data_IF_848251069885
#
_entry.id   IF_848251069885
#
_cell.length_a   1.000
_cell.length_b   1.000
_cell.length_c   1.000
_cell.angle_alpha   90.00
_cell.angle_beta   90.00
_cell.angle_gamma   90.00
#
_symmetry.space_group_name_H-M   'P 1'
#
loop_
_entity.id
_entity.type
_entity.pdbx_description
1 polymer ?
#
# COMPACT_ATOMS: atom_id res chain seq x y z
N UNK A 1 -29.27 6.27 18.58
CA UNK A 1 -28.22 6.70 18.52
C UNK A 1 -27.14 7.02 19.30
N UNK A 2 -26.12 6.45 19.30
CA UNK A 2 -24.94 6.13 20.64
C UNK A 2 -24.59 8.02 20.86
N UNK A 3 -24.88 7.88 22.23
CA UNK A 3 -24.20 9.35 22.64
C UNK A 3 -22.87 9.99 22.38
N UNK A 4 -22.20 10.60 21.27
CA UNK A 4 -20.99 10.54 20.84
C UNK A 4 -20.35 11.53 22.19
N UNK A 5 -19.35 11.02 22.54
CA UNK A 5 -18.80 11.09 23.47
C UNK A 5 -17.60 12.00 23.23
N UNK A 6 -17.40 13.58 24.14
CA UNK A 6 -16.62 14.50 23.68
C UNK A 6 -15.84 14.35 22.99
N UNK A 7 -14.91 14.43 21.77
CA UNK A 7 -13.46 14.15 21.44
C UNK A 7 -12.49 14.46 22.55
N UNK A 8 -12.14 13.53 22.34
CA UNK A 8 -10.46 13.38 23.44
C UNK A 8 -9.65 13.09 21.88
N UNK A 9 -8.87 14.21 21.67
CA UNK A 9 -7.34 14.25 20.71
C UNK A 9 -6.36 14.07 21.10
N UNK A 10 -5.52 13.08 20.48
CA UNK A 10 -4.02 13.04 20.60
C UNK A 10 -3.38 13.77 19.65
N UNK A 11 -2.67 14.75 19.63
CA UNK A 11 -1.69 14.93 18.29
C UNK A 11 -0.27 14.34 18.52
N UNK A 12 0.13 14.11 17.38
CA UNK A 12 1.70 13.39 17.37
C UNK A 12 2.56 14.61 16.28
N UNK A 13 3.17 14.94 16.27
CA UNK A 13 4.14 15.95 14.93
C UNK A 13 5.42 15.51 15.22
N UNK A 14 5.12 14.71 13.79
CA UNK A 14 6.63 13.85 13.37
C UNK A 14 7.81 14.84 12.92
N UNK A 15 8.96 14.93 13.30
CA UNK A 15 10.09 15.65 12.94
C UNK A 15 10.70 14.48 11.74
N UNK A 16 10.62 13.47 11.34
CA UNK A 16 11.36 12.51 10.40
C UNK A 16 12.30 12.87 10.76
N UNK A 17 13.25 13.22 11.22
CA UNK A 17 15.00 13.50 11.04
C UNK A 17 14.99 15.11 10.87
N UNK A 18 15.91 15.43 9.73
CA UNK A 18 15.92 16.56 9.04
C UNK A 18 14.11 16.72 8.07
N UNK A 19 13.75 15.70 7.96
CA UNK A 19 12.86 16.20 6.41
C UNK A 19 11.82 16.90 6.73
N UNK A 20 11.56 16.96 7.86
CA UNK A 20 10.04 18.10 8.57
C UNK A 20 10.66 19.08 9.18
N UNK A 21 11.41 19.04 10.27
CA UNK A 21 12.08 19.60 11.34
C UNK A 21 12.99 20.29 10.80
N UNK A 22 13.72 20.07 9.95
CA UNK A 22 14.30 21.19 9.17
C UNK A 22 14.21 22.23 8.24
N UNK A 23 12.68 22.17 8.27
CA UNK A 23 11.66 23.38 7.47
C UNK A 23 10.68 23.82 8.70
N UNK A 24 9.83 22.98 8.93
CA UNK A 24 8.83 23.49 9.94
C UNK A 24 9.14 23.62 11.14
N UNK A 25 8.72 24.57 11.53
CA UNK A 25 8.87 24.84 13.35
C UNK A 25 8.34 23.39 13.75
N UNK A 26 8.53 22.26 14.45
CA UNK A 26 7.53 21.38 15.00
C UNK A 26 7.12 21.55 16.11
N UNK A 27 8.04 22.48 16.93
CA UNK A 27 7.58 22.24 18.25
C UNK A 27 6.60 23.69 18.30
N UNK A 28 6.16 24.69 17.39
CA UNK A 28 5.52 25.62 17.22
C UNK A 28 4.21 25.09 16.47
N UNK A 29 4.22 24.16 16.26
CA UNK A 29 3.22 23.23 15.05
C UNK A 29 2.65 22.65 16.72
N UNK A 30 3.21 21.99 17.60
CA UNK A 30 3.23 20.89 18.58
C UNK A 30 1.86 22.42 19.42
N UNK A 31 2.70 23.69 20.09
CA UNK A 31 1.71 24.19 20.46
C UNK A 31 0.62 24.69 20.05
N UNK A 32 0.83 24.78 19.19
CA UNK A 32 -0.54 25.41 18.44
C UNK A 32 -1.51 24.59 18.29
N UNK A 33 -0.86 22.78 17.95
CA UNK A 33 -2.01 22.00 18.21
C UNK A 33 -2.77 22.06 19.79
N UNK A 34 -2.29 22.03 20.60
CA UNK A 34 -2.97 22.18 22.09
C UNK A 34 -4.00 23.47 22.28
N UNK A 35 -3.93 24.62 21.54
CA UNK A 35 -5.09 25.47 21.49
C UNK A 35 -6.30 24.64 20.98
N UNK A 36 -6.12 23.94 20.35
CA UNK A 36 -7.24 23.46 19.48
C UNK A 36 -8.26 22.82 19.89
N UNK A 37 -9.79 23.15 19.85
CA UNK A 37 -10.85 22.51 20.29
C UNK A 37 -10.73 20.72 20.44
N UNK A 38 -10.47 20.50 21.70
CA UNK A 38 -10.42 19.03 21.61
C UNK A 38 -9.57 18.08 21.68
N UNK A 39 -8.35 18.92 21.56
CA UNK A 39 -6.96 18.35 22.01
C UNK A 39 -6.74 18.20 23.31
N UNK A 40 -6.74 16.98 23.77
CA UNK A 40 -6.38 16.80 25.36
C UNK A 40 -4.72 16.63 25.54
N UNK A 41 -4.01 16.12 24.07
CA UNK A 41 -2.40 15.93 24.35
C UNK A 41 -1.95 16.31 23.09
N UNK A 42 -0.59 16.42 23.15
CA UNK A 42 -0.14 17.26 21.80
C UNK A 42 1.69 17.18 22.24
N UNK A 43 2.30 16.16 21.67
CA UNK A 43 3.74 16.45 21.61
C UNK A 43 4.37 15.95 19.92
N UNK A 44 5.61 16.27 20.12
CA UNK A 44 6.76 15.75 18.97
C UNK A 44 7.70 14.74 19.03
N UNK A 45 8.09 14.26 18.16
CA UNK A 45 9.04 12.99 18.19
C UNK A 45 9.94 12.66 17.15
N UNK A 46 11.41 12.49 16.96
CA UNK A 46 12.42 12.22 15.77
C UNK A 46 11.12 11.27 14.53
N UNK A 47 11.15 10.48 15.40
CA UNK A 47 10.31 9.29 14.18
C UNK A 47 9.04 9.02 14.79
N UNK A 48 7.86 9.50 14.80
CA UNK A 48 6.60 9.17 14.80
C UNK A 48 6.56 7.44 14.67
N UNK A 49 6.83 7.14 13.23
CA UNK A 49 6.58 5.66 12.76
C UNK A 49 7.51 4.82 13.35
N UNK A 50 8.79 5.00 14.27
CA UNK A 50 9.64 4.02 15.09
C UNK A 50 9.29 3.54 16.46
N UNK A 51 9.63 2.36 16.94
CA UNK A 51 9.07 1.24 17.96
C UNK A 51 9.02 2.46 19.43
N UNK A 52 9.51 3.36 19.72
CA UNK A 52 9.49 4.51 20.37
C UNK A 52 8.25 5.57 20.27
N UNK A 53 8.31 5.79 19.13
CA UNK A 53 7.23 6.41 18.60
C UNK A 53 5.46 5.95 18.84
N UNK A 54 5.31 4.88 18.06
CA UNK A 54 4.19 3.86 18.27
C UNK A 54 3.93 3.72 19.30
N UNK A 55 4.48 3.39 20.47
CA UNK A 55 4.68 3.47 21.61
C UNK A 55 4.28 4.44 22.45
N UNK A 56 4.50 5.72 22.50
CA UNK A 56 4.55 6.90 22.92
C UNK A 56 2.65 7.11 22.24
N UNK A 57 2.23 6.80 21.37
CA UNK A 57 0.96 6.79 20.26
C UNK A 57 0.25 6.01 21.78
N UNK A 58 0.51 4.54 21.69
CA UNK A 58 -0.65 3.54 23.04
C UNK A 58 -0.36 3.88 24.30
N UNK A 59 0.48 4.75 24.44
CA UNK A 59 0.21 4.62 26.12
C UNK A 59 -0.50 6.48 26.40
N UNK A 60 -0.24 7.09 25.71
CA UNK A 60 -0.98 8.52 25.03
C UNK A 60 -2.39 7.94 25.12
N UNK A 61 -2.93 6.79 23.89
CA UNK A 61 -4.24 6.64 24.24
C UNK A 61 -4.64 6.12 25.38
N UNK A 62 -3.97 5.44 26.49
CA UNK A 62 -4.39 5.01 27.68
C UNK A 62 -4.48 6.20 28.58
N UNK A 63 -3.65 6.99 28.66
CA UNK A 63 -3.17 7.67 29.73
C UNK A 63 -3.52 9.31 30.06
N UNK A 64 -4.21 9.23 28.65
CA UNK A 64 -5.39 10.16 28.56
C UNK A 64 -6.71 10.39 28.12
N UNK A 65 -6.83 8.91 27.98
CA UNK A 65 -7.93 8.23 27.79
C UNK A 65 -8.43 9.26 26.07
N UNK A 66 -7.84 8.79 25.10
CA UNK A 66 -7.43 9.31 23.97
C UNK A 66 -8.63 8.78 22.98
N UNK A 67 -9.70 9.16 22.68
CA UNK A 67 -10.58 8.75 21.51
C UNK A 67 -10.28 9.26 19.91
N UNK A 68 -9.69 9.78 19.82
CA UNK A 68 -9.12 10.27 18.28
C UNK A 68 -7.64 10.44 18.78
N UNK A 69 -6.92 10.67 17.83
CA UNK A 69 -5.73 10.37 16.93
C UNK A 69 -5.41 11.29 15.71
N UNK A 70 -4.53 12.23 15.68
CA UNK A 70 -3.68 12.95 14.64
C UNK A 70 -2.83 12.34 14.72
N UNK A 71 -1.75 12.08 13.62
CA UNK A 71 -0.39 12.36 13.18
C UNK A 71 -0.41 12.99 12.54
N UNK A 72 1.28 14.29 12.46
CA UNK A 72 1.06 15.19 11.34
C UNK A 72 2.33 14.73 10.98
N UNK A 73 2.61 13.65 9.97
CA UNK A 73 3.72 13.44 9.32
C UNK A 73 4.29 13.12 7.74
N UNK A 74 3.89 12.41 7.24
CA UNK A 74 4.31 11.85 5.84
C UNK A 74 2.80 11.80 4.99
N UNK A 75 2.73 11.25 3.93
CA UNK A 75 1.72 10.91 3.30
C UNK A 75 0.91 9.60 3.98
N UNK A 76 -0.34 9.19 3.81
CA UNK A 76 -1.18 8.40 4.29
C UNK A 76 -1.24 7.55 3.53
N UNK A 77 -0.91 7.93 2.20
CA UNK A 77 -0.52 6.35 1.16
C UNK A 77 1.07 5.79 1.85
N UNK A 78 1.29 6.00 2.60
CA UNK A 78 2.82 5.01 3.13
C UNK A 78 2.49 4.67 4.82
N UNK A 79 1.99 5.40 5.49
CA UNK A 79 1.92 5.25 7.01
C UNK A 79 0.86 4.82 7.79
N UNK A 80 -0.72 5.42 6.80
CA UNK A 80 -1.76 5.04 7.19
C UNK A 80 -2.13 3.97 7.67
N UNK A 81 -1.85 2.77 6.83
CA UNK A 81 -2.18 1.25 7.64
C UNK A 81 -1.09 1.20 9.12
N UNK A 82 -0.16 1.44 9.44
CA UNK A 82 0.96 1.18 10.22
C UNK A 82 0.35 1.61 11.01
N UNK A 83 -0.19 3.29 11.07
CA UNK A 83 -0.81 3.91 12.57
C UNK A 83 -2.32 3.63 12.91
N UNK A 84 -2.77 3.41 12.34
CA UNK A 84 -4.47 2.51 12.54
C UNK A 84 -3.98 1.27 12.88
N UNK A 85 -3.04 0.38 12.48
CA UNK A 85 -2.88 -0.59 13.46
C UNK A 85 -1.94 -0.44 14.84
N UNK A 86 -1.30 0.53 14.94
CA UNK A 86 -1.05 1.30 16.54
C UNK A 86 -1.98 1.29 17.27
N UNK A 87 -3.28 2.46 17.18
CA UNK A 87 -4.37 2.86 17.59
C UNK A 87 -5.27 1.66 17.75
N UNK A 88 -5.36 0.50 17.34
CA UNK A 88 -6.12 -0.41 17.38
C UNK A 88 -5.56 -1.25 18.37
N UNK A 89 -4.19 -1.99 18.26
CA UNK A 89 -3.09 -2.57 19.27
C UNK A 89 -3.49 -1.20 20.59
N UNK A 90 -3.56 0.01 20.65
CA UNK A 90 -4.34 0.27 21.98
C UNK A 90 -5.81 0.39 22.58
N UNK A 91 -6.47 -0.38 21.47
CA UNK A 91 -7.90 -0.48 21.80
C UNK A 91 -8.97 0.69 21.26
N UNK A 92 -8.15 1.60 20.12
CA UNK A 92 -8.75 2.53 19.56
C UNK A 92 -9.34 2.18 18.14
N UNK A 93 -10.36 2.55 18.17
CA UNK A 93 -10.85 1.80 16.33
C UNK A 93 -9.84 2.93 15.15
N UNK A 94 -9.26 1.92 14.33
CA UNK A 94 -8.79 2.47 13.56
C UNK A 94 -9.34 3.41 12.42
N UNK A 95 -10.26 3.69 12.25
CA UNK A 95 -11.53 4.78 11.35
C UNK A 95 -11.78 5.91 12.53
N UNK A 96 -11.25 6.20 13.61
CA UNK A 96 -10.41 7.59 14.56
C UNK A 96 -9.45 8.04 14.55
N UNK A 97 -8.37 7.48 13.82
CA UNK A 97 -7.42 8.13 13.11
C UNK A 97 -7.45 8.91 11.91
N UNK A 98 -6.71 9.84 11.88
CA UNK A 98 -6.33 11.28 11.11
C UNK A 98 -4.90 11.28 10.85
N UNK A 99 -4.54 11.68 9.48
CA UNK A 99 -3.36 12.08 9.31
C UNK A 99 -2.98 13.47 8.27
N UNK A 100 -2.20 14.39 9.10
CA UNK A 100 -1.63 15.32 8.82
C UNK A 100 -0.66 15.48 7.46
N UNK A 101 -0.41 15.17 6.16
CA UNK A 101 0.54 15.42 5.76
C UNK A 101 1.33 16.88 5.79
N UNK A 102 2.41 17.00 6.86
CA UNK A 102 3.52 17.98 6.50
C UNK A 102 4.49 17.79 5.71
N UNK A 103 5.01 16.70 5.31
CA UNK A 103 6.46 15.93 4.79
C UNK A 103 6.36 16.11 3.05
N UNK A 104 5.78 15.65 2.71
CA UNK A 104 5.37 15.64 0.39
C UNK A 104 4.68 16.98 0.62
N UNK A 105 3.70 17.36 1.33
CA UNK A 105 2.52 18.51 0.81
C UNK A 105 3.10 19.62 1.57
N UNK A 106 3.87 19.36 2.73
CA UNK A 106 4.88 21.03 3.34
C UNK A 106 5.76 21.16 3.26
N UNK A 107 6.79 20.39 4.27
CA UNK A 107 8.35 20.86 4.27
C UNK A 107 9.11 20.26 2.82
N UNK A 108 8.65 19.46 2.74
CA UNK A 108 9.78 18.95 1.15
C UNK A 108 8.96 20.01 0.28
N UNK A 109 8.24 20.98 -0.16
CA UNK A 109 7.60 21.76 -1.08
C UNK A 109 7.79 23.33 -1.09
N UNK A 110 8.49 23.37 0.17
CA UNK A 110 8.29 25.00 0.58
C UNK A 110 9.64 25.08 1.91
N UNK A 111 10.76 24.33 1.51
CA UNK A 111 11.73 24.82 2.02
C UNK A 111 12.54 25.84 2.03
N UNK A 112 12.53 26.84 1.07
CA UNK A 112 12.31 28.00 0.70
C UNK A 112 12.24 29.45 1.94
N UNK A 113 10.61 28.99 2.26
CA UNK A 113 9.94 29.49 2.54
C UNK A 113 9.47 29.20 4.47
N UNK A 114 10.36 28.85 5.40
CA UNK A 114 10.18 28.01 6.31
C UNK A 114 8.97 28.19 7.27
N UNK A 115 8.53 29.84 7.37
CA UNK A 115 7.96 30.27 8.13
C UNK A 115 6.45 30.28 7.31
N UNK A 116 6.19 29.92 6.60
CA UNK A 116 5.05 30.24 5.81
C UNK A 116 4.98 28.22 5.62
N UNK A 117 5.86 27.79 6.04
CA UNK A 117 5.69 26.14 6.16
C UNK A 117 5.15 25.85 7.13
N UNK A 118 5.56 26.66 7.99
CA UNK A 118 5.29 26.40 9.52
C UNK A 118 3.58 26.69 10.04
N UNK A 119 3.27 28.09 9.19
CA UNK A 119 2.11 28.38 9.20
C UNK A 119 1.14 27.13 8.58
N UNK A 120 1.14 27.10 7.41
CA UNK A 120 0.59 26.06 6.63
C UNK A 120 0.66 24.57 7.21
N UNK A 121 1.74 24.22 8.00
CA UNK A 121 1.84 22.61 9.17
C UNK A 121 0.97 22.98 10.01
N UNK A 122 0.61 24.25 10.38
CA UNK A 122 -0.76 24.65 11.43
C UNK A 122 -1.90 24.36 11.09
N UNK A 123 -2.04 25.06 10.03
CA UNK A 123 -3.35 24.88 8.95
C UNK A 123 -3.45 23.67 8.91
N UNK A 124 -2.75 22.35 8.41
CA UNK A 124 -2.84 20.94 7.82
C UNK A 124 -3.27 20.35 9.28
N UNK A 125 -2.53 20.33 10.22
CA UNK A 125 -3.04 19.89 11.55
C UNK A 125 -4.47 20.25 12.15
N UNK A 126 -4.56 21.62 11.96
CA UNK A 126 -6.21 22.17 12.22
C UNK A 126 -7.42 21.41 11.77
N UNK A 127 -6.71 21.14 10.35
CA UNK A 127 -7.99 20.89 9.34
C UNK A 127 -8.00 18.68 9.70
N UNK A 128 -6.68 18.27 9.82
CA UNK A 128 -6.90 16.83 10.33
C UNK A 128 -7.62 16.86 11.65
N UNK A 129 -7.69 17.87 12.98
CA UNK A 129 -8.35 17.74 14.29
C UNK A 129 -9.70 18.30 13.66
N UNK A 130 -10.18 19.09 13.19
CA UNK A 130 -11.43 19.23 12.25
C UNK A 130 -12.26 18.29 12.02
N UNK A 131 -11.98 17.36 11.37
CA UNK A 131 -12.23 16.20 10.91
C UNK A 131 -12.13 15.05 11.75
N UNK A 132 -10.93 14.67 12.53
CA UNK A 132 -10.84 13.43 13.58
C UNK A 132 -12.16 13.97 14.65
N UNK A 133 -12.58 15.16 14.36
CA UNK A 133 -14.00 15.65 16.11
C UNK A 133 -15.09 14.92 15.23
N UNK A 134 -14.90 14.71 13.75
CA UNK A 134 -16.45 14.00 13.01
C UNK A 134 -15.97 12.78 12.68
N UNK A 135 -15.09 11.89 12.54
CA UNK A 135 -14.66 10.63 12.51
C UNK A 135 -15.71 9.65 13.25
N UNK A 136 -16.13 9.00 12.87
CA UNK A 136 -16.92 7.60 13.36
C UNK A 136 -16.32 6.37 13.31
N UNK A 137 -16.64 5.37 14.29
CA UNK A 137 -16.03 4.16 14.29
C UNK A 137 -16.53 3.35 13.03
N UNK A 138 -15.36 2.71 12.46
CA UNK A 138 -16.18 1.77 11.13
C UNK A 138 -15.69 0.64 11.34
N UNK A 139 -16.46 -0.51 10.65
CA UNK A 139 -15.50 -2.05 11.02
C UNK A 139 -15.56 -2.38 9.13
N UNK A 140 -14.42 -2.98 9.48
CA UNK A 140 -14.09 -3.80 7.78
C UNK A 140 -14.45 -4.47 7.38
N UNK A 141 -14.96 -4.31 6.51
CA UNK A 141 -15.61 -4.96 5.45
C UNK A 141 -15.03 -6.49 5.42
N UNK A 142 -15.43 -7.42 5.87
CA UNK A 142 -14.71 -9.41 5.26
C UNK A 142 -15.18 -9.72 4.11
N UNK A 143 -14.40 -9.80 3.21
CA UNK A 143 -14.39 -10.79 2.04
C UNK A 143 -13.95 -11.47 1.66
N UNK A 144 -14.33 -12.76 0.98
CA UNK A 144 -13.97 -13.60 0.42
C UNK A 144 -12.73 -14.02 -0.52
N UNK A 145 -11.82 -14.60 -0.46
CA UNK A 145 -10.75 -14.42 -1.24
C UNK A 145 -10.49 -15.24 -1.89
N UNK A 146 -10.74 -15.35 -3.97
CA UNK A 146 -10.78 -16.70 -4.89
C UNK A 146 -9.67 -17.29 -4.41
N UNK A 147 -9.25 -18.60 -4.92
CA UNK A 147 -8.14 -19.08 -4.34
C UNK A 147 -7.67 -19.58 -5.66
N UNK A 148 -7.73 -18.30 -6.48
CA UNK A 148 -6.64 -18.39 -7.65
C UNK A 148 -6.24 -16.87 -8.14
N UNK A 149 -5.25 -17.34 -9.06
CA UNK A 149 -4.43 -16.21 -9.19
C UNK A 149 -4.46 -16.07 -10.90
N UNK A 150 -4.26 -14.44 -11.78
CA UNK A 150 -4.05 -14.25 -13.02
C UNK A 150 -2.94 -13.73 -12.89
N UNK A 151 -1.64 -14.42 -14.14
CA UNK A 151 -0.88 -13.63 -14.39
C UNK A 151 -0.93 -13.04 -15.42
N UNK A 152 -0.64 -11.90 -15.55
CA UNK A 152 -1.03 -11.04 -17.63
C UNK A 152 0.80 -11.23 -17.72
N UNK A 153 1.03 -11.57 -18.80
CA UNK A 153 2.46 -11.63 -19.50
C UNK A 153 3.26 -13.05 -19.18
N UNK A 154 3.66 -13.60 -19.91
CA UNK A 154 4.10 -15.11 -19.83
C UNK A 154 6.03 -14.42 -20.11
N UNK A 155 6.64 -13.59 -19.63
CA UNK A 155 8.05 -13.38 -19.82
C UNK A 155 8.43 -14.39 -18.71
N UNK A 156 9.74 -14.39 -18.16
CA UNK A 156 10.80 -15.26 -16.79
C UNK A 156 9.79 -14.44 -16.27
N UNK A 157 9.76 -13.33 -16.10
CA UNK A 157 8.65 -12.74 -14.43
C UNK A 157 7.34 -13.27 -13.94
N UNK A 158 6.86 -13.20 -15.12
CA UNK A 158 4.92 -14.03 -15.36
C UNK A 158 5.44 -15.60 -14.99
N UNK A 159 6.18 -16.25 -15.73
CA UNK A 159 6.22 -17.77 -15.58
C UNK A 159 7.14 -17.92 -14.75
N UNK A 160 8.23 -17.34 -13.52
CA UNK A 160 8.06 -17.50 -12.41
C UNK A 160 7.06 -17.23 -11.03
N UNK A 161 6.43 -15.95 -11.42
CA UNK A 161 5.50 -15.97 -10.49
C UNK A 161 4.28 -17.17 -10.84
N UNK A 162 3.69 -17.69 -11.91
CA UNK A 162 2.90 -18.81 -11.98
C UNK A 162 3.60 -20.07 -11.70
N UNK A 163 4.72 -20.58 -11.64
CA UNK A 163 4.80 -21.71 -11.01
C UNK A 163 5.49 -21.63 -9.71
N UNK A 164 5.49 -20.49 -9.04
CA UNK A 164 5.73 -20.45 -7.60
C UNK A 164 4.04 -20.31 -7.44
N UNK A 165 3.20 -19.84 -7.23
CA UNK A 165 1.63 -19.34 -7.34
C UNK A 165 1.37 -21.22 -7.06
N UNK A 166 1.27 -22.00 -8.53
CA UNK A 166 1.08 -23.26 -8.56
C UNK A 166 1.71 -24.31 -7.97
N UNK A 167 3.63 -24.22 -7.47
CA UNK A 167 3.83 -25.03 -6.49
C UNK A 167 3.10 -24.75 -5.39
N UNK A 168 2.79 -23.85 -4.77
CA UNK A 168 2.01 -23.46 -3.46
C UNK A 168 0.67 -24.42 -3.21
N UNK A 169 0.02 -25.05 -4.72
CA UNK A 169 -1.50 -25.46 -5.22
C UNK A 169 -2.20 -24.51 -5.45
N UNK A 170 -2.33 -22.92 -5.40
CA UNK A 170 -2.85 -22.38 -6.19
C UNK A 170 -3.37 -22.30 -7.75
N UNK A 171 -4.50 -22.61 -8.62
CA UNK A 171 -5.25 -22.18 -9.60
C UNK A 171 -4.34 -21.48 -10.29
N UNK A 172 -3.68 -21.07 -11.38
CA UNK A 172 -3.21 -19.98 -11.67
C UNK A 172 -3.32 -19.36 -13.34
N UNK A 173 -4.05 -18.38 -13.80
CA UNK A 173 -4.02 -18.55 -15.23
C UNK A 173 -2.73 -17.94 -15.47
N UNK A 174 -2.39 -18.23 -16.97
CA UNK A 174 -1.14 -17.42 -17.38
C UNK A 174 -1.28 -16.85 -18.60
N UNK A 175 -1.63 -15.59 -18.93
CA UNK A 175 -2.02 -14.80 -19.98
C UNK A 175 -0.94 -14.10 -21.04
N UNK A 176 -0.68 -14.68 -22.19
CA UNK A 176 0.00 -14.37 -22.99
C UNK A 176 -0.38 -13.87 -24.34
N UNK A 177 -0.27 -12.44 -24.64
CA UNK A 177 -0.91 -11.96 -25.79
C UNK A 177 -0.05 -12.45 -26.98
N UNK A 178 1.14 -13.04 -26.69
CA UNK A 178 2.00 -13.84 -28.49
C UNK A 178 1.71 -14.85 -28.25
N UNK A 179 1.99 -15.52 -29.35
CA UNK A 179 1.93 -17.31 -29.36
C UNK A 179 2.46 -18.30 -28.75
N UNK A 180 3.90 -17.44 -28.22
CA UNK A 180 4.43 -18.36 -27.57
C UNK A 180 4.84 -17.25 -26.03
N UNK A 181 5.23 -18.39 -24.65
CA UNK A 181 5.70 -17.48 -23.52
C UNK A 181 7.25 -17.27 -23.97
N UNK A 182 7.72 -16.70 -23.01
CA UNK A 182 9.25 -16.07 -22.70
C UNK A 182 9.94 -15.08 -22.96
N UNK A 183 8.73 -14.01 -23.61
CA UNK A 183 9.05 -12.71 -23.51
C UNK A 183 10.44 -12.57 -24.49
N UNK A 184 11.44 -11.18 -23.85
CA UNK A 184 12.65 -10.76 -24.47
C UNK A 184 13.25 -11.85 -24.07
N UNK A 185 13.65 -12.27 -22.61
CA UNK A 185 14.32 -13.39 -22.65
C UNK A 185 14.91 -14.68 -23.29
N UNK A 186 13.71 -14.85 -24.03
CA UNK A 186 14.04 -15.68 -25.20
C UNK A 186 14.61 -15.42 -26.20
N UNK A 187 14.59 -13.84 -26.77
CA UNK A 187 15.28 -13.50 -28.04
C UNK A 187 16.76 -13.20 -27.32
N UNK A 188 17.47 -13.22 -26.35
CA UNK A 188 18.84 -13.46 -26.08
C UNK A 188 19.61 -14.12 -26.28
N UNK A 189 20.79 -14.25 -26.88
CA UNK A 189 21.63 -15.31 -27.03
C UNK A 189 22.02 -15.63 -25.31
N UNK A 190 22.45 -14.67 -24.87
CA UNK A 190 23.20 -14.65 -23.46
C UNK A 190 22.76 -14.11 -22.60
N UNK A 191 22.69 -14.29 -20.92
CA UNK A 191 22.34 -13.46 -19.95
C UNK A 191 23.75 -13.43 -19.39
N UNK A 192 24.04 -12.12 -19.06
CA UNK A 192 24.90 -11.13 -18.03
C UNK A 192 24.21 -12.00 -16.25
N UNK A 193 25.30 -11.93 -15.00
CA UNK A 193 26.85 -11.95 -15.73
C UNK A 193 27.66 -13.80 -16.21
N UNK A 194 26.55 -14.37 -15.88
CA UNK A 194 27.53 -15.71 -16.25
C UNK A 194 27.27 -16.29 -17.88
N UNK A 195 26.93 -15.28 -18.88
CA UNK A 195 26.85 -15.58 -20.11
C UNK A 195 26.30 -16.77 -20.68
N UNK A 196 25.68 -17.42 -19.58
CA UNK A 196 24.76 -18.79 -19.95
C UNK A 196 24.34 -18.47 -20.98
N UNK A 197 23.62 -19.30 -21.63
CA UNK A 197 22.77 -19.54 -23.07
C UNK A 197 21.11 -19.05 -22.58
N UNK A 198 20.77 -17.86 -23.00
CA UNK A 198 19.13 -17.57 -22.51
C UNK A 198 17.92 -19.05 -22.68
N UNK A 199 18.22 -19.29 -23.66
CA UNK A 199 17.22 -20.58 -23.40
C UNK A 199 17.42 -21.20 -22.59
N UNK A 200 18.86 -21.85 -22.37
CA UNK A 200 19.42 -22.97 -21.51
C UNK A 200 18.65 -23.04 -19.63
N UNK A 201 18.00 -21.94 -19.86
CA UNK A 201 17.59 -21.28 -18.67
C UNK A 201 16.26 -21.43 -18.43
N UNK A 202 15.84 -19.81 -19.55
CA UNK A 202 14.04 -19.85 -19.62
C UNK A 202 13.48 -21.05 -20.22
N UNK A 203 14.28 -22.01 -21.23
CA UNK A 203 13.26 -22.85 -21.65
C UNK A 203 12.45 -24.21 -20.86
N UNK A 204 13.51 -25.04 -20.05
CA UNK A 204 12.94 -25.78 -18.82
C UNK A 204 11.47 -25.15 -17.66
N UNK A 205 11.85 -24.11 -17.54
CA UNK A 205 10.86 -23.14 -17.04
C UNK A 205 9.07 -22.81 -17.97
N UNK A 206 9.68 -22.74 -19.30
CA UNK A 206 8.56 -22.64 -20.16
C UNK A 206 8.03 -23.61 -20.21
N UNK A 207 8.78 -24.55 -20.38
CA UNK A 207 8.15 -26.12 -20.55
C UNK A 207 7.20 -26.70 -19.13
N UNK A 208 7.87 -26.51 -18.10
CA UNK A 208 7.65 -26.55 -16.72
C UNK A 208 6.15 -25.82 -16.57
N UNK A 209 6.05 -24.83 -17.14
CA UNK A 209 4.74 -23.81 -16.66
C UNK A 209 3.90 -24.26 -17.85
N UNK A 210 3.76 -24.76 -19.22
CA UNK A 210 3.42 -25.12 -19.96
C UNK A 210 2.40 -27.11 -19.20
N UNK A 211 3.34 -27.19 -18.43
CA UNK A 211 3.22 -28.89 -17.83
C UNK A 211 2.28 -28.88 -16.49
N UNK A 212 2.30 -27.89 -16.15
CA UNK A 212 1.79 -27.51 -14.63
C UNK A 212 0.87 -27.95 -14.44
N UNK A 213 -0.28 -29.16 -13.85
CA UNK A 213 -1.38 -29.44 -13.23
C UNK A 213 -2.24 -28.13 -13.13
N UNK A 214 -1.52 -27.15 -11.99
CA UNK A 214 -2.26 -25.85 -11.52
C UNK A 214 -2.20 -24.44 -12.49
N UNK A 215 -1.43 -24.77 -13.58
CA UNK A 215 -1.53 -23.77 -14.39
C UNK A 215 -2.48 -23.87 -15.60
N UNK A 216 -3.30 -22.83 -16.33
CA UNK A 216 -3.69 -22.65 -17.17
C UNK A 216 -2.61 -21.92 -18.08
N UNK A 217 -2.55 -22.55 -19.05
CA UNK A 217 -1.48 -21.30 -20.20
C UNK A 217 -2.58 -21.15 -21.05
N UNK A 218 -2.63 -19.46 -21.58
CA UNK A 218 -3.82 -19.11 -22.24
C UNK A 218 -2.84 -18.35 -23.36
N UNK A 219 -2.16 -18.28 -23.89
CA UNK A 219 -1.22 -17.80 -25.64
C UNK A 219 -1.86 -17.27 -26.52
N UNK A 220 -1.79 -16.08 -27.20
CA UNK A 220 -2.20 -15.85 -28.32
C UNK A 220 -3.82 -15.04 -27.66
N UNK A 221 -3.59 -14.27 -26.53
CA UNK A 221 -4.71 -13.87 -25.72
C UNK A 221 -4.43 -12.72 -24.68
N UNK A 222 -5.44 -11.74 -24.55
CA UNK A 222 -5.50 -10.44 -24.13
C UNK A 222 -5.96 -9.82 -23.13
N UNK A 223 -6.22 -9.84 -22.06
CA UNK A 223 -7.26 -9.25 -20.99
C UNK A 223 -8.00 -8.16 -21.27
N UNK A 224 -9.01 -7.94 -21.80
CA UNK A 224 -10.17 -6.46 -22.17
C UNK A 224 -10.78 -6.41 -21.23
N UNK A 225 -11.05 -6.85 -19.68
CA UNK A 225 -11.28 -5.72 -19.09
C UNK A 225 -11.12 -6.66 -17.14
N UNK A 226 -11.11 -5.83 -16.47
CA UNK A 226 -10.98 -6.37 -14.84
C UNK A 226 -11.97 -5.51 -14.21
N UNK A 227 -13.05 -6.26 -13.55
CA UNK A 227 -13.79 -5.57 -12.93
C UNK A 227 -13.66 -6.19 -11.38
N UNK A 228 -14.37 -5.72 -10.07
CA UNK A 228 -14.05 -6.12 -9.09
C UNK A 228 -12.76 -5.50 -8.13
N UNK A 229 -12.88 -6.43 -7.20
CA UNK A 229 -11.94 -5.77 -6.18
C UNK A 229 -11.01 -7.01 -5.43
N UNK A 230 -10.10 -6.70 -4.51
CA UNK A 230 -9.33 -7.82 -4.00
C UNK A 230 -10.06 -8.90 -3.45
N UNK A 231 -9.52 -10.08 -4.16
CA UNK A 231 -9.90 -10.88 -4.01
C UNK A 231 -10.95 -11.95 -4.99
N UNK A 232 -12.00 -10.80 -5.74
CA UNK A 232 -13.25 -10.93 -6.38
C UNK A 232 -13.39 -10.09 -7.55
N UNK A 233 -12.31 -10.38 -8.36
CA UNK A 233 -12.10 -10.14 -9.78
C UNK A 233 -12.96 -11.32 -10.70
N UNK A 234 -13.72 -10.29 -11.65
CA UNK A 234 -13.94 -10.72 -12.91
C UNK A 234 -13.42 -10.50 -13.90
N UNK A 235 -12.56 -11.44 -14.75
CA UNK A 235 -11.68 -10.94 -15.99
C UNK A 235 -12.25 -11.62 -16.90
N UNK A 236 -12.41 -10.70 -18.56
CA UNK A 236 -12.31 -10.99 -19.66
C UNK A 236 -11.15 -11.25 -20.26
N UNK A 237 -11.35 -12.19 -20.48
CA UNK A 237 -9.88 -12.40 -21.84
C UNK A 237 -10.28 -13.12 -23.03
N UNK A 238 -9.76 -12.57 -24.16
CA UNK A 238 -9.64 -12.41 -25.02
C UNK A 238 -8.86 -13.34 -25.83
N UNK A 239 -9.24 -14.44 -26.02
CA UNK A 239 -8.37 -15.80 -26.86
C UNK A 239 -8.49 -14.86 -28.56
N UNK A 240 -7.39 -15.09 -29.13
CA UNK A 240 -7.17 -14.51 -30.86
C UNK A 240 -7.47 -15.30 -31.64
N UNK A 241 -8.05 -15.64 -32.60
CA UNK A 241 -8.07 -16.65 -33.37
C UNK A 241 -6.39 -16.86 -34.23
N UNK A 242 -6.41 -18.51 -34.04
CA UNK A 242 -4.86 -18.66 -34.37
C UNK A 242 -5.14 -19.09 -36.04
N UNK A 243 -6.03 -19.47 -36.37
CA UNK A 243 -6.87 -20.14 -37.80
C UNK A 243 -6.58 -21.43 -38.00
N UNK A 244 -6.52 -21.40 -36.46
CA UNK A 244 -5.55 -23.23 -36.14
C UNK A 244 -6.01 -24.16 -35.56
N UNK A 245 -6.83 -24.95 -35.56
CA UNK A 245 -7.18 -26.45 -34.41
C UNK A 245 -5.66 -26.41 -34.19
N UNK A 246 -5.53 -26.12 -32.75
CA UNK A 246 -4.21 -26.52 -31.83
C UNK A 246 -4.14 -27.48 -31.26
N UNK A 247 -5.50 -28.38 -31.42
CA UNK A 247 -5.34 -30.30 -31.30
C UNK A 247 -4.85 -30.86 -32.19
N UNK A 248 -4.92 -29.90 -33.72
CA UNK A 248 -4.41 -30.97 -34.53
C UNK A 248 -2.92 -30.38 -34.77
N UNK A 249 -2.39 -29.50 -34.55
CA UNK A 249 -1.37 -29.13 -34.89
C UNK A 249 0.22 -29.69 -34.56
N UNK A 250 0.82 -29.72 -35.24
CA UNK A 250 2.08 -30.82 -35.21
C UNK A 250 3.52 -30.06 -35.44
#
# INVERSE_FOLDING_TARGET
MAEQEEPRIGVFVCHCGLNIAGVVDVEAVTEYARTLPGVVHAEHNPYTCSEPGQKAIKEAIKKYKLNRVVVASCSPRMHEPTFRQVVAEAGLNPYLFEMANIREHCSWCHSHEPEKATEKAKDLVRMAVAKARLLRPLEPIRVPVTRQALVIGGGIAGISAALNLAEMGFKVYLVDRYDSIGGHMAQLDKTFPTLDCSICIEGPLMVDAYRHPNIELITYAEVKSVEGYIGNFKVIVEKKPRYVIEERCT
#
